data_IF_490979046549
#
_entry.id   IF_490979046549
#
_cell.length_a   1.000
_cell.length_b   1.000
_cell.length_c   1.000
_cell.angle_alpha   90.00
_cell.angle_beta   90.00
_cell.angle_gamma   90.00
#
_symmetry.space_group_name_H-M   'P 1'
#
loop_
_entity.id
_entity.type
_entity.pdbx_description
1 polymer ?
#
# COMPACT_ATOMS: atom_id res chain seq x y z
N UNK A 1 3.79 -11.29 6.83
CA UNK A 1 3.82 -10.13 5.83
C UNK A 1 3.82 -10.58 4.05
N UNK A 2 4.11 -11.61 3.35
CA UNK A 2 3.53 -11.76 2.07
C UNK A 2 2.12 -11.55 1.42
N UNK A 3 1.50 -12.18 1.99
CA UNK A 3 -0.44 -12.63 2.01
C UNK A 3 -1.04 -11.56 2.23
N UNK A 4 -0.83 -10.36 3.06
CA UNK A 4 -0.88 -9.28 3.19
C UNK A 4 -0.53 -8.36 1.91
N UNK A 5 0.80 -8.08 1.95
CA UNK A 5 1.30 -7.28 0.12
C UNK A 5 0.43 -7.96 -0.93
N UNK A 6 0.45 -9.16 -0.94
CA UNK A 6 -0.37 -9.70 -2.56
C UNK A 6 -1.94 -9.17 -2.20
N UNK A 7 -2.17 -9.25 -0.59
CA UNK A 7 -3.88 -8.91 -0.94
C UNK A 7 -3.97 -7.66 -1.42
N UNK A 8 -2.96 -6.26 -0.86
CA UNK A 8 -3.14 -5.01 -1.24
C UNK A 8 -3.01 -5.15 -2.48
N UNK A 9 -1.78 -6.16 -3.09
CA UNK A 9 -1.86 -6.07 -4.77
C UNK A 9 -3.04 -5.80 -5.69
N UNK A 10 -3.22 -7.53 -5.31
CA UNK A 10 -4.26 -7.51 -5.86
C UNK A 10 -6.10 -7.11 -5.98
N UNK A 11 -6.34 -6.44 -4.65
CA UNK A 11 -7.80 -6.19 -4.36
C UNK A 11 -7.89 -4.59 -4.91
N UNK A 12 -6.31 -3.77 -4.94
CA UNK A 12 -5.96 -2.29 -4.74
C UNK A 12 -6.66 -2.40 -6.61
N UNK A 13 -5.36 -3.39 -7.57
CA UNK A 13 -5.78 -3.17 -8.97
C UNK A 13 -7.15 -3.85 -9.14
N UNK A 14 -8.14 -4.36 -8.78
CA UNK A 14 -9.61 -4.65 -8.96
C UNK A 14 -10.37 -3.10 -8.76
N UNK A 15 -9.56 -2.60 -7.49
CA UNK A 15 -10.30 -1.81 -7.76
C UNK A 15 -10.11 -0.05 -8.02
N UNK A 16 -9.09 -0.35 -9.42
CA UNK A 16 -8.89 0.78 -10.29
C UNK A 16 -7.74 1.26 -9.95
N UNK A 17 -7.00 1.27 -8.62
CA UNK A 17 -5.86 1.39 -8.29
C UNK A 17 -4.42 1.02 -8.69
N UNK A 18 -3.44 1.98 -9.74
CA UNK A 18 -2.39 1.46 -10.31
C UNK A 18 -1.36 1.24 -9.42
N UNK A 19 -0.16 0.58 -9.40
CA UNK A 19 0.64 0.38 -8.40
C UNK A 19 1.86 1.26 -8.80
N UNK A 20 2.40 2.25 -8.78
CA UNK A 20 2.65 3.20 -9.04
C UNK A 20 4.87 2.56 -8.47
N UNK A 21 4.59 2.32 -7.10
CA UNK A 21 6.68 1.84 -6.48
C UNK A 21 5.93 0.51 -5.35
N UNK A 22 7.20 0.27 -5.21
CA UNK A 22 7.10 -0.63 -4.12
C UNK A 22 8.35 -0.89 -3.29
N UNK A 23 8.87 -0.76 -2.18
CA UNK A 23 10.23 -0.91 -1.57
C UNK A 23 10.20 -1.63 -0.41
N UNK A 24 10.84 -2.39 -0.51
CA UNK A 24 10.54 -3.92 0.44
C UNK A 24 11.80 -3.43 1.28
N UNK A 25 12.16 -3.32 2.60
CA UNK A 25 13.63 -3.31 3.70
C UNK A 25 12.81 -3.99 5.19
N UNK A 26 13.37 -3.33 5.91
CA UNK A 26 12.28 -3.77 7.60
C UNK A 26 10.65 -3.31 7.52
N UNK A 27 10.46 -2.97 6.45
CA UNK A 27 8.62 -2.29 6.28
C UNK A 27 8.87 -2.07 4.64
N UNK A 28 7.37 -2.85 4.41
CA UNK A 28 6.65 -2.80 2.97
C UNK A 28 6.00 -1.32 2.68
N UNK A 29 6.56 -0.97 1.78
CA UNK A 29 5.87 0.59 0.95
C UNK A 29 5.65 0.25 -0.07
N UNK A 30 4.06 0.76 -0.27
CA UNK A 30 3.23 -0.08 -1.61
C UNK A 30 2.70 1.61 -1.52
N UNK A 31 2.90 2.29 -2.98
CA UNK A 31 2.11 3.61 -3.30
C UNK A 31 1.53 3.04 -4.27
N UNK A 32 0.11 3.65 -4.26
CA UNK A 32 -0.69 3.33 -4.99
C UNK A 32 -1.36 4.87 -5.72
N UNK A 33 -1.71 4.78 -6.91
CA UNK A 33 -2.41 6.34 -7.63
C UNK A 33 -3.85 6.17 -8.06
N UNK A 34 -4.96 6.79 -7.90
CA UNK A 34 -6.18 6.93 -9.25
C UNK A 34 -5.64 8.88 -9.53
N UNK A 35 -6.63 8.65 -10.83
CA UNK A 35 -6.67 10.22 -11.26
C UNK A 35 -6.43 10.88 -10.22
N UNK A 36 -7.16 11.02 -8.84
CA UNK A 36 -7.84 11.92 -8.41
C UNK A 36 -6.92 11.96 -7.35
N UNK A 37 -6.28 10.77 -6.49
CA UNK A 37 -6.00 10.29 -5.44
C UNK A 37 -4.40 9.68 -5.66
N UNK A 38 -3.78 9.66 -3.70
CA UNK A 38 -2.96 8.65 -3.96
C UNK A 38 -3.15 7.74 -2.91
N UNK A 39 -2.77 6.85 -2.23
CA UNK A 39 -2.49 5.73 -1.23
C UNK A 39 -1.13 5.07 -1.03
N UNK A 40 -0.65 5.28 0.32
CA UNK A 40 0.38 4.61 0.79
C UNK A 40 0.25 4.29 1.79
N UNK A 41 0.42 2.66 1.62
CA UNK A 41 0.39 1.34 2.43
C UNK A 41 1.59 1.26 2.53
N UNK A 42 1.79 1.18 4.22
CA UNK A 42 2.99 0.38 5.28
C UNK A 42 2.51 -0.51 5.72
N UNK A 43 3.68 -1.72 5.70
CA UNK A 43 3.43 -2.79 6.83
C UNK A 43 4.47 -2.50 7.00
N UNK A 44 4.83 -3.31 8.19
CA UNK A 44 5.56 -4.16 9.19
C UNK A 44 5.43 -5.02 9.95
N UNK A 45 6.37 -5.43 10.36
CA UNK A 45 5.88 -6.99 11.80
C UNK A 45 7.00 -6.39 12.85
N UNK A 46 6.25 -6.23 14.12
CA UNK A 46 6.51 -6.68 15.53
C UNK A 46 6.83 -7.31 16.02
N UNK A 47 7.80 -7.91 17.27
CA UNK A 47 7.17 -9.47 17.61
C UNK A 47 6.43 -10.30 17.74
N UNK A 48 4.67 -9.73 17.91
CA UNK A 48 3.82 -10.57 18.09
C UNK A 48 2.65 -10.02 17.39
N UNK A 49 2.61 -9.17 16.60
CA UNK A 49 2.05 -8.25 15.72
C UNK A 49 2.26 -8.07 14.38
N UNK A 50 1.88 -7.72 12.97
CA UNK A 50 1.29 -7.32 11.63
C UNK A 50 0.97 -5.97 11.83
N UNK A 51 1.48 -4.86 11.63
CA UNK A 51 0.86 -3.42 11.55
C UNK A 51 0.58 -3.06 10.27
N UNK A 52 -0.34 -2.59 9.66
CA UNK A 52 -0.89 -1.64 8.35
C UNK A 52 -1.17 -0.09 8.78
N UNK A 53 -0.61 0.61 7.83
CA UNK A 53 -0.98 2.08 7.76
C UNK A 53 -1.48 2.42 6.62
N UNK A 54 -2.28 3.14 6.41
CA UNK A 54 -3.02 3.31 5.18
C UNK A 54 -3.39 4.76 5.42
N UNK A 55 -2.37 5.26 4.23
CA UNK A 55 -2.79 6.70 3.71
C UNK A 55 -3.41 7.15 2.73
N UNK A 56 -4.22 7.74 2.58
CA UNK A 56 -4.83 8.09 1.07
C UNK A 56 -5.24 10.28 0.94
N UNK A 57 -4.21 10.15 0.44
CA UNK A 57 -4.24 11.77 -0.08
C UNK A 57 -4.94 12.38 -1.59
N UNK A 58 -5.89 13.33 -1.83
CA UNK A 58 -5.82 13.91 -2.85
C UNK A 58 -5.08 14.19 -3.88
N UNK A 59 -4.80 14.48 -4.89
CA UNK A 59 -3.57 14.94 -5.76
C UNK A 59 -4.28 16.35 -6.05
N UNK A 60 -4.12 17.41 -5.48
CA UNK A 60 -4.10 18.41 -5.62
C UNK A 60 -3.38 18.78 -7.54
N UNK A 61 -4.93 19.11 -8.34
CA UNK A 61 -3.99 19.57 -9.32
C UNK A 61 -4.02 21.18 -9.16
#
# INVERSE_FOLDING_TARGET
MESLVDFFRKSMQKDGWSLVSSVRFNRILLNFNKPDRVCQILVWEKPLTTEVEIHVLPLKR
#
